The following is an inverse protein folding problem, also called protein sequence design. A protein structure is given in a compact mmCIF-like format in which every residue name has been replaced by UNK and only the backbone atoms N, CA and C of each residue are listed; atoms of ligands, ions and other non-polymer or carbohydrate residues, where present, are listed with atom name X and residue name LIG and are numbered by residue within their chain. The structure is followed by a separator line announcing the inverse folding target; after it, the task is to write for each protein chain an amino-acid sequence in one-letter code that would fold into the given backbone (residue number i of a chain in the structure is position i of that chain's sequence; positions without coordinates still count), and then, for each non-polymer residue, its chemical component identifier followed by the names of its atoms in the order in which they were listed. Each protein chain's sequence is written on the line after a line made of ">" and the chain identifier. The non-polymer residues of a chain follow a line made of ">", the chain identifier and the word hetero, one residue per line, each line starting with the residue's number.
data_IF_299640572849
#
_entry.id   IF_299640572849
#
_cell.length_a   1.000
_cell.length_b   1.000
_cell.length_c   1.000
_cell.angle_alpha   90.00
_cell.angle_beta   90.00
_cell.angle_gamma   90.00
#
_symmetry.space_group_name_H-M   'P 1'
#
loop_
_entity.id
_entity.type
_entity.pdbx_description
1 polymer ?
#
# COMPACT_ATOMS: atom_id res chain seq x y z
N UNK A 1 13.18 -19.24 12.48
CA UNK A 1 13.28 -20.19 11.79
C UNK A 1 12.70 -19.59 10.26
N UNK A 2 13.45 -19.44 9.24
CA UNK A 2 13.31 -18.71 8.05
C UNK A 2 12.68 -19.89 7.13
N UNK A 3 12.05 -19.50 5.94
CA UNK A 3 12.16 -20.04 4.57
C UNK A 3 12.99 -21.03 4.36
N UNK A 4 14.78 -20.64 3.83
CA UNK A 4 15.76 -21.11 4.05
C UNK A 4 16.30 -21.86 5.10
N UNK A 5 16.13 -21.68 6.36
CA UNK A 5 16.28 -23.25 7.48
C UNK A 5 15.15 -24.46 7.52
N UNK A 6 13.90 -23.79 6.66
CA UNK A 6 12.61 -25.01 6.41
C UNK A 6 12.79 -25.84 5.31
N UNK A 7 13.68 -25.67 4.03
CA UNK A 7 13.83 -25.85 2.72
C UNK A 7 15.45 -27.21 3.19
N UNK A 8 16.49 -26.15 3.99
CA UNK A 8 17.68 -27.17 3.99
C UNK A 8 17.18 -28.13 5.17
N UNK A 9 16.19 -27.81 6.01
CA UNK A 9 15.63 -29.27 6.66
C UNK A 9 15.13 -30.23 5.90
N UNK A 10 14.60 -30.03 4.87
CA UNK A 10 13.51 -30.54 4.16
C UNK A 10 14.53 -31.63 3.20
N UNK A 11 15.75 -31.14 2.71
CA UNK A 11 16.83 -31.55 1.61
C UNK A 11 17.28 -32.32 2.22
N UNK A 12 18.11 -32.22 3.71
CA UNK A 12 19.09 -33.18 4.91
C UNK A 12 18.10 -34.58 5.28
N UNK A 13 17.13 -34.45 5.47
CA UNK A 13 16.16 -35.42 5.90
C UNK A 13 15.40 -36.70 4.62
N UNK A 14 15.45 -35.88 3.19
CA UNK A 14 15.37 -36.37 2.02
C UNK A 14 16.62 -37.36 1.96
N UNK A 15 17.82 -36.89 2.03
CA UNK A 15 18.67 -37.96 2.11
C UNK A 15 18.86 -38.99 3.02
N UNK A 16 18.40 -38.86 4.33
CA UNK A 16 18.54 -39.70 5.70
C UNK A 16 17.08 -40.89 5.63
N UNK A 17 15.83 -40.68 4.96
CA UNK A 17 14.53 -41.07 5.30
C UNK A 17 15.20 -42.69 4.29
N UNK A 18 16.26 -43.48 4.22
CA UNK A 18 16.00 -44.64 4.09
C UNK A 18 15.98 -45.90 4.01
N UNK A 19 14.97 -45.70 5.60
CA UNK A 19 15.00 -46.72 6.95
C UNK A 19 13.27 -46.74 6.64
N UNK A 20 12.59 -48.04 6.35
CA UNK A 20 11.22 -47.97 6.67
C UNK A 20 10.40 -47.69 7.68
N UNK A 21 11.01 -48.14 9.41
CA UNK A 21 10.58 -47.89 10.75
C UNK A 21 10.38 -46.73 11.02
N UNK A 22 11.05 -45.52 10.27
CA UNK A 22 10.73 -44.06 10.18
C UNK A 22 10.26 -43.15 9.62
N UNK A 23 9.81 -44.26 8.94
CA UNK A 23 8.80 -43.00 7.74
C UNK A 23 7.55 -42.75 8.18
N UNK A 24 6.87 -42.79 9.11
CA UNK A 24 5.65 -42.11 10.17
C UNK A 24 6.21 -40.49 10.68
N UNK A 25 7.16 -40.98 11.48
CA UNK A 25 8.02 -40.04 12.46
C UNK A 25 8.29 -38.66 10.81
N UNK A 26 8.86 -39.40 9.90
CA UNK A 26 9.16 -38.80 8.67
C UNK A 26 8.06 -37.56 8.16
N UNK A 27 6.91 -38.66 8.21
CA UNK A 27 5.75 -37.67 7.21
C UNK A 27 5.03 -36.86 8.17
N UNK A 28 5.30 -36.88 9.60
CA UNK A 28 4.64 -36.48 10.34
C UNK A 28 5.25 -35.21 10.68
N UNK A 29 6.52 -35.14 10.22
CA UNK A 29 7.85 -34.28 10.63
C UNK A 29 7.71 -33.22 8.96
N UNK A 30 7.50 -33.61 7.60
CA UNK A 30 7.52 -33.06 6.52
C UNK A 30 6.07 -32.27 6.16
N UNK A 31 4.79 -33.11 7.18
CA UNK A 31 3.29 -32.48 7.42
C UNK A 31 4.13 -31.14 7.83
N UNK A 32 4.63 -30.93 9.14
CA UNK A 32 5.08 -30.01 9.90
C UNK A 32 5.69 -29.05 9.31
N UNK A 33 6.83 -29.52 8.20
CA UNK A 33 7.78 -28.33 7.76
C UNK A 33 6.93 -27.75 6.61
N UNK A 34 6.01 -28.48 5.99
CA UNK A 34 5.01 -27.79 5.08
C UNK A 34 4.08 -26.98 5.33
N UNK A 35 3.60 -26.86 6.38
CA UNK A 35 2.43 -26.31 7.34
C UNK A 35 3.04 -25.08 7.58
N UNK A 36 4.32 -25.53 8.16
CA UNK A 36 5.24 -23.54 8.60
C UNK A 36 5.28 -23.03 7.08
N UNK A 37 5.71 -23.45 5.85
CA UNK A 37 6.39 -23.19 5.30
C UNK A 37 5.20 -22.14 4.24
N UNK A 38 4.00 -23.42 3.81
CA UNK A 38 2.55 -22.57 3.37
C UNK A 38 2.09 -20.85 4.54
N UNK A 39 2.53 -21.29 5.59
CA UNK A 39 2.04 -19.69 6.55
C UNK A 39 2.72 -18.86 6.30
N UNK A 40 4.29 -18.89 6.28
CA UNK A 40 5.08 -17.97 6.01
C UNK A 40 4.91 -17.39 4.54
N UNK A 41 4.37 -18.41 3.59
CA UNK A 41 4.32 -17.83 2.29
C UNK A 41 3.04 -17.09 2.37
N UNK A 42 2.11 -17.46 3.20
CA UNK A 42 0.51 -16.93 2.82
C UNK A 42 0.71 -15.65 3.58
N UNK A 43 1.49 -15.86 4.92
CA UNK A 43 1.46 -14.09 5.47
C UNK A 43 2.20 -13.49 4.44
N UNK A 44 3.65 -13.75 4.05
CA UNK A 44 4.49 -12.85 3.05
C UNK A 44 3.48 -12.23 1.54
N UNK A 45 2.59 -13.10 1.14
CA UNK A 45 1.66 -12.67 0.42
C UNK A 45 0.58 -11.90 0.61
N UNK A 46 -0.04 -11.92 1.69
CA UNK A 46 -1.54 -11.21 2.36
C UNK A 46 -0.35 -9.71 3.16
N UNK A 47 0.62 -10.01 3.34
CA UNK A 47 1.22 -8.41 3.35
C UNK A 47 1.29 -7.45 2.17
N UNK A 48 2.06 -8.44 1.66
CA UNK A 48 2.32 -8.12 0.10
C UNK A 48 1.01 -7.13 -0.51
N UNK A 49 0.15 -7.68 -0.51
CA UNK A 49 -1.37 -7.06 -1.07
C UNK A 49 -1.77 -6.27 -0.01
N UNK A 50 -1.81 -6.36 1.09
CA UNK A 50 -2.56 -5.28 2.18
C UNK A 50 -1.72 -4.34 1.89
N UNK A 51 -0.27 -4.15 1.51
CA UNK A 51 0.40 -2.79 1.68
C UNK A 51 0.53 -2.43 0.00
N UNK A 52 0.53 -3.10 -0.98
CA UNK A 52 0.14 -2.66 -2.01
C UNK A 52 -1.13 -1.84 -2.23
N UNK A 53 -2.44 -2.99 -1.69
CA UNK A 53 -3.61 -1.95 -1.90
C UNK A 53 -4.26 -0.65 -0.96
N UNK A 54 -2.99 -0.48 0.44
CA UNK A 54 -2.75 1.03 0.97
C UNK A 54 -2.37 1.68 0.34
N UNK A 55 -1.39 1.66 -0.33
CA UNK A 55 -0.18 2.07 -0.74
C UNK A 55 -0.85 3.17 -1.97
N UNK A 56 -1.83 2.33 -2.94
CA UNK A 56 -2.60 2.72 -3.75
C UNK A 56 -3.85 3.07 -3.60
N UNK A 57 -4.65 2.92 -2.56
CA UNK A 57 -5.84 3.71 -1.66
C UNK A 57 -5.27 5.29 -1.04
N UNK A 58 -3.84 5.49 -0.49
CA UNK A 58 -3.09 6.55 -0.17
C UNK A 58 -3.11 7.21 -1.30
N UNK A 59 -1.96 6.97 -2.25
CA UNK A 59 -1.87 7.57 -3.21
C UNK A 59 -2.88 8.13 -4.23
N UNK A 60 -4.00 7.59 -4.37
CA UNK A 60 -5.29 7.57 -5.42
C UNK A 60 -5.94 8.92 -4.21
N UNK A 61 -6.07 8.76 -3.08
CA UNK A 61 -6.60 9.97 -2.37
C UNK A 61 -6.08 11.04 -2.35
N UNK A 62 -4.45 11.07 -1.65
CA UNK A 62 -3.59 12.26 -2.12
C UNK A 62 -3.48 12.97 -3.49
N UNK A 63 -2.98 12.31 -4.62
CA UNK A 63 -3.39 12.58 -6.16
C UNK A 63 -4.65 13.23 -6.22
N UNK A 64 -5.70 12.83 -5.55
CA UNK A 64 -7.16 12.96 -6.10
C UNK A 64 -7.39 15.07 -5.27
N UNK A 65 -6.87 15.24 -3.76
CA UNK A 65 -6.62 16.29 -2.77
C UNK A 65 -6.06 17.16 -3.99
N UNK A 66 -4.29 16.99 -4.22
CA UNK A 66 -3.82 17.38 -4.95
C UNK A 66 -4.48 17.93 -6.13
N UNK A 67 -4.54 17.25 -7.14
CA UNK A 67 -5.29 17.63 -8.47
C UNK A 67 -6.65 18.63 -7.75
N UNK A 68 -7.13 18.25 -7.06
CA UNK A 68 -9.08 19.92 -6.29
C UNK A 68 -7.75 20.72 -6.12
N UNK A 69 -6.41 20.91 -5.60
CA UNK A 69 -5.74 21.90 -4.95
C UNK A 69 -5.66 22.68 -5.86
N UNK A 70 -5.05 22.09 -7.00
CA UNK A 70 -4.24 22.61 -8.23
C UNK A 70 -5.74 23.17 -8.94
N UNK A 71 -7.01 22.18 -8.93
CA UNK A 71 -7.75 22.74 -10.27
C UNK A 71 -7.93 24.02 -9.51
N UNK A 72 -8.09 24.70 -8.50
CA UNK A 72 -9.26 25.52 -7.47
C UNK A 72 -7.72 26.81 -7.71
N UNK A 73 -6.82 26.72 -7.86
CA UNK A 73 -5.62 27.35 -7.91
C UNK A 73 -5.37 28.18 -9.42
N UNK A 74 -5.68 27.19 -10.40
CA UNK A 74 -5.95 27.74 -11.78
C UNK A 74 -7.20 28.20 -12.36
N UNK A 75 -8.59 28.01 -11.55
CA UNK A 75 -9.80 28.35 -11.36
C UNK A 75 -9.65 30.28 -10.83
N UNK A 76 -9.19 29.92 -9.74
CA UNK A 76 -8.81 31.70 -8.89
C UNK A 76 -8.06 32.44 -10.03
N UNK A 77 -6.86 31.55 -10.37
CA UNK A 77 -6.21 32.64 -10.90
C UNK A 77 -6.62 33.47 -12.41
N UNK A 78 -7.11 32.09 -13.35
CA UNK A 78 -8.07 32.67 -14.23
C UNK A 78 -9.19 33.95 -14.15
N UNK A 79 -9.96 33.69 -12.56
CA UNK A 79 -11.28 34.98 -12.20
C UNK A 79 -10.00 35.96 -12.23
N UNK A 80 -9.55 36.07 -11.56
CA UNK A 80 -8.62 37.40 -11.23
C UNK A 80 -7.85 38.06 -12.45
N UNK A 81 -7.62 37.19 -13.29
CA UNK A 81 -6.85 37.85 -15.03
C UNK A 81 -7.89 38.16 -15.21
N UNK A 82 -9.10 37.73 -15.47
CA UNK A 82 -10.41 38.54 -16.35
C UNK A 82 -10.75 39.93 -15.33
N UNK A 83 -9.77 40.13 -14.39
CA UNK A 83 -10.22 41.33 -13.57
C UNK A 83 -11.16 41.42 -12.79
N UNK A 84 -11.93 40.26 -12.28
CA UNK A 84 -12.63 40.15 -11.08
C UNK A 84 -12.15 40.45 -9.63
N UNK A 85 -12.97 40.58 -8.91
CA UNK A 85 -12.51 41.11 -7.51
C UNK A 85 -12.53 39.94 -6.66
N UNK A 86 -11.73 40.08 -5.71
CA UNK A 86 -11.24 38.86 -4.86
C UNK A 86 -12.47 38.77 -4.03
N UNK A 87 -13.18 39.62 -3.93
CA UNK A 87 -14.43 39.62 -2.78
C UNK A 87 -15.50 38.92 -3.75
N UNK A 88 -15.33 39.18 -5.11
CA UNK A 88 -16.80 38.30 -6.09
C UNK A 88 -15.84 37.39 -6.50
N UNK A 89 -14.85 36.83 -6.52
CA UNK A 89 -14.30 35.76 -6.24
C UNK A 89 -14.71 34.74 -5.13
N UNK A 90 -14.48 35.00 -4.15
CA UNK A 90 -15.19 34.59 -2.21
C UNK A 90 -16.22 34.61 -2.23
N UNK A 91 -17.08 35.25 -2.70
CA UNK A 91 -18.21 35.17 -3.28
C UNK A 91 -19.07 33.84 -3.66
N UNK A 92 -18.36 33.93 -4.93
CA UNK A 92 -18.71 32.76 -6.30
C UNK A 92 -18.50 31.40 -5.54
N UNK A 93 -17.53 31.58 -4.72
CA UNK A 93 -16.92 30.20 -4.78
C UNK A 93 -16.90 29.48 -3.14
N UNK A 94 -18.06 30.30 -2.12
CA UNK A 94 -17.89 30.13 -1.17
C UNK A 94 -16.79 29.83 -0.52
N UNK A 95 -15.86 30.87 -0.31
CA UNK A 95 -14.53 31.33 0.04
C UNK A 95 -14.69 32.41 1.12
N UNK A 96 -13.27 32.26 2.05
CA UNK A 96 -13.37 34.17 2.83
C UNK A 96 -12.41 34.51 1.47
N UNK A 97 -12.04 35.75 1.88
CA UNK A 97 -11.36 36.51 0.90
C UNK A 97 -9.73 36.23 1.17
N UNK A 98 -9.39 35.96 2.67
CA UNK A 98 -8.17 35.11 3.31
C UNK A 98 -7.60 34.36 2.29
N UNK A 99 -8.76 33.35 2.25
CA UNK A 99 -8.10 32.03 1.68
C UNK A 99 -8.47 32.20 -0.05
N UNK A 100 -8.83 32.87 -0.83
CA UNK A 100 -8.62 32.96 -2.41
C UNK A 100 -7.55 34.11 -2.42
N UNK A 101 -6.62 34.96 -1.35
CA UNK A 101 -5.71 35.35 -1.42
C UNK A 101 -4.32 34.25 -1.06
N UNK A 102 -4.68 33.73 -0.13
CA UNK A 102 -3.73 32.48 0.44
C UNK A 102 -3.64 31.70 -1.05
N UNK A 103 -4.51 31.40 -1.70
CA UNK A 103 -4.68 30.41 -2.78
C UNK A 103 -3.60 31.22 -3.99
N UNK A 104 -4.31 32.68 -4.36
CA UNK A 104 -3.62 33.19 -5.52
C UNK A 104 -2.20 33.44 -4.63
N UNK A 105 -1.74 33.48 -3.84
CA UNK A 105 -0.72 34.38 -3.37
C UNK A 105 0.63 32.72 -3.39
N UNK A 106 0.15 31.56 -2.95
CA UNK A 106 0.83 30.04 -3.45
C UNK A 106 1.34 29.72 -4.45
#
# INVERSE_FOLDING_TARGET
>A
MTEQDILEALEEWQNLSVDPENRYAYEMRLKWLLDQLSNIRGSREEGLKEGLKRGLEQGRAEGLKEGMKHKEREMIRKMVEKGMSIADIAHMLDLTEEEVQRIWES
#
